data_IF_745879078027
#
_entry.id   IF_745879078027
#
_cell.length_a   1.000
_cell.length_b   1.000
_cell.length_c   1.000
_cell.angle_alpha   90.00
_cell.angle_beta   90.00
_cell.angle_gamma   90.00
#
_symmetry.space_group_name_H-M   'P 1'
#
loop_
_entity.id
_entity.type
_entity.pdbx_description
1 polymer ?
#
# COMPACT_ATOMS: atom_id res chain seq x y z
N UNK A 1 -11.52 7.57 11.08
CA UNK A 1 -10.51 8.30 11.01
C UNK A 1 -9.68 8.72 12.49
N UNK A 2 -9.06 8.74 12.80
CA UNK A 2 -8.29 9.12 14.09
C UNK A 2 -8.80 10.52 14.02
N UNK A 3 -8.33 11.50 15.28
CA UNK A 3 -8.47 13.32 15.19
C UNK A 3 -7.26 13.49 14.31
N UNK A 4 -6.38 12.73 14.41
CA UNK A 4 -4.84 13.49 14.04
C UNK A 4 -5.00 13.43 12.39
N UNK A 5 -5.85 12.53 11.67
CA UNK A 5 -6.40 12.06 10.40
C UNK A 5 -7.38 12.61 10.03
N UNK A 6 -8.18 12.90 10.41
CA UNK A 6 -10.31 13.93 10.41
C UNK A 6 -9.38 15.01 9.31
N UNK A 7 -8.11 15.91 9.59
CA UNK A 7 -8.06 17.39 8.34
C UNK A 7 -7.52 16.82 7.24
N UNK A 8 -7.00 15.01 6.82
CA UNK A 8 -6.19 15.31 5.75
C UNK A 8 -6.88 14.42 5.03
N UNK A 9 -6.95 13.91 3.75
CA UNK A 9 -7.75 13.31 2.56
C UNK A 9 -7.18 11.90 2.94
N UNK A 10 -8.08 10.65 2.57
CA UNK A 10 -7.41 9.17 2.83
C UNK A 10 -6.20 8.94 1.94
N UNK A 11 -5.76 9.23 1.30
CA UNK A 11 -4.91 9.39 0.71
C UNK A 11 -3.71 10.00 0.96
N UNK A 12 -3.36 11.05 1.58
CA UNK A 12 -2.58 12.04 2.33
C UNK A 12 -2.50 11.14 4.07
N UNK A 13 -3.38 10.88 4.41
CA UNK A 13 -3.10 10.24 5.66
C UNK A 13 -2.59 9.01 5.51
N UNK A 14 -2.60 8.07 4.35
CA UNK A 14 -1.75 6.86 4.04
C UNK A 14 -0.56 6.73 4.01
N UNK A 15 -0.35 8.22 2.94
CA UNK A 15 1.36 8.76 2.37
C UNK A 15 2.06 9.14 4.03
N UNK A 16 1.72 9.67 4.68
CA UNK A 16 1.79 10.39 6.06
C UNK A 16 2.17 8.68 6.65
N UNK A 17 1.52 7.97 7.14
CA UNK A 17 1.97 6.66 7.34
C UNK A 17 3.33 5.82 6.56
N UNK A 18 2.72 5.99 5.34
CA UNK A 18 3.77 5.26 4.98
C UNK A 18 5.32 6.61 4.67
N UNK A 19 5.31 7.22 4.70
CA UNK A 19 6.30 8.33 4.91
C UNK A 19 7.05 7.75 6.66
N UNK A 20 6.13 7.95 7.34
CA UNK A 20 6.81 7.93 8.76
C UNK A 20 7.79 6.23 9.07
N UNK A 21 7.39 4.99 8.03
CA UNK A 21 7.54 3.96 7.67
C UNK A 21 8.85 3.54 6.48
N UNK A 22 8.79 4.64 6.06
CA UNK A 22 9.86 5.24 4.76
C UNK A 22 10.69 3.93 5.24
N UNK A 23 11.00 3.09 4.15
CA UNK A 23 12.40 1.97 4.04
C UNK A 23 11.82 0.92 4.98
N UNK A 24 11.01 0.08 5.26
CA UNK A 24 10.10 -0.52 5.59
C UNK A 24 9.09 -1.23 4.67
N UNK A 25 8.36 -2.27 4.81
CA UNK A 25 7.17 -3.16 4.27
C UNK A 25 6.10 -2.94 5.12
N UNK A 26 5.24 -1.94 5.18
CA UNK A 26 3.50 -2.41 5.95
C UNK A 26 2.80 -2.65 5.12
N UNK A 27 1.70 -3.60 5.79
CA UNK A 27 0.51 -4.30 5.38
C UNK A 27 -0.51 -3.50 5.43
N UNK A 28 -1.48 -3.37 5.07
CA UNK A 28 -2.87 -2.81 4.67
C UNK A 28 -3.37 -2.81 6.17
N UNK A 29 -3.90 -3.87 6.55
CA UNK A 29 -4.21 -4.08 8.04
C UNK A 29 -3.34 -2.93 9.01
N UNK A 30 -2.12 -2.43 9.11
CA UNK A 30 -1.21 -1.68 10.07
C UNK A 30 -1.90 -0.64 9.78
N UNK A 31 -1.67 -0.15 8.08
CA UNK A 31 -2.60 1.42 7.86
C UNK A 31 -3.55 1.40 8.58
N UNK A 32 -4.89 0.69 8.14
CA UNK A 32 -6.01 0.57 8.58
C UNK A 32 -5.87 0.79 10.15
N UNK A 33 -5.33 -0.08 10.78
CA UNK A 33 -5.24 0.17 12.60
C UNK A 33 -4.54 1.53 12.89
N UNK A 34 -3.40 2.09 11.87
CA UNK A 34 -2.85 3.66 12.40
C UNK A 34 -4.04 4.61 11.81
N UNK A 35 -4.52 4.24 11.16
CA UNK A 35 -5.44 5.38 10.46
C UNK A 35 -6.81 5.48 11.68
N UNK A 36 -7.09 4.09 11.83
CA UNK A 36 -8.40 4.64 12.41
C UNK A 36 -8.88 3.50 14.00
N UNK A 37 -7.38 2.96 14.76
CA UNK A 37 -7.36 2.37 15.44
C UNK A 37 -7.52 1.00 15.27
N UNK A 38 -8.30 0.55 17.02
CA UNK A 38 -8.75 -1.13 16.63
C UNK A 38 -10.62 -0.70 16.61
N UNK A 39 -10.18 -1.56 15.32
CA UNK A 39 -11.73 -1.52 15.10
C UNK A 39 -12.68 -3.18 14.99
N UNK A 40 -14.04 -2.97 15.37
CA UNK A 40 -14.74 -4.42 15.37
C UNK A 40 -13.92 -5.31 13.42
N UNK A 41 -14.25 -6.20 13.12
CA UNK A 41 -13.83 -7.31 12.54
C UNK A 41 -14.93 -6.71 10.88
N UNK A 42 -15.87 -6.56 11.59
CA UNK A 42 -17.17 -6.01 10.41
C UNK A 42 -16.40 -5.07 9.80
N UNK A 43 -16.08 -3.25 10.76
CA UNK A 43 -15.82 -2.56 10.03
C UNK A 43 -14.66 -2.44 9.45
N UNK A 44 -13.62 -3.64 9.89
CA UNK A 44 -12.53 -3.61 9.75
C UNK A 44 -12.58 -3.89 8.21
N UNK A 45 -13.53 -4.49 7.75
CA UNK A 45 -13.44 -5.06 6.43
C UNK A 45 -14.18 -4.32 5.59
N UNK A 46 -15.27 -3.32 6.03
CA UNK A 46 -15.21 -1.84 4.91
C UNK A 46 -14.50 -1.55 5.14
N UNK A 47 -13.94 -1.04 5.88
CA UNK A 47 -12.39 -0.24 5.83
C UNK A 47 -11.33 -0.31 5.52
N UNK A 48 -10.97 -1.39 5.11
CA UNK A 48 -10.19 -2.13 4.80
C UNK A 48 -10.41 -2.31 3.21
N UNK A 49 -11.28 -2.49 2.69
CA UNK A 49 -11.93 -2.47 1.16
C UNK A 49 -11.45 -1.18 0.60
N UNK A 50 -11.84 0.04 0.93
CA UNK A 50 -12.04 1.59 0.68
C UNK A 50 -9.92 1.94 1.39
N UNK A 51 -9.92 1.95 1.85
CA UNK A 51 -8.25 1.59 1.74
C UNK A 51 -7.35 1.07 0.75
N UNK A 52 -7.57 -0.20 0.74
CA UNK A 52 -7.16 -0.78 -0.61
C UNK A 52 -7.47 -0.22 -2.10
N UNK A 53 -9.09 0.13 -2.24
CA UNK A 53 -9.09 1.29 -3.18
C UNK A 53 -8.41 3.03 -3.32
N UNK A 54 -8.57 3.35 -2.21
CA UNK A 54 -7.08 4.59 -1.90
C UNK A 54 -5.47 4.11 -2.39
N UNK A 55 -5.33 2.72 -1.57
CA UNK A 55 -3.78 2.25 -2.08
C UNK A 55 -3.74 2.39 -3.69
N UNK A 56 -4.74 1.54 -4.30
CA UNK A 56 -4.62 1.53 -5.62
C UNK A 56 -4.79 2.63 -6.23
N UNK A 57 -5.35 3.41 -6.10
CA UNK A 57 -5.03 4.96 -7.15
C UNK A 57 -3.93 5.48 -6.49
N UNK A 58 -3.37 5.96 -5.21
CA UNK A 58 -2.36 6.39 -4.98
C UNK A 58 -0.98 5.39 -5.86
N UNK A 59 -0.80 3.88 -6.05
CA UNK A 59 0.27 3.24 -6.55
C UNK A 59 0.30 4.29 -8.23
N UNK A 60 -1.29 4.33 -8.99
CA UNK A 60 -1.28 4.78 -10.02
C UNK A 60 -0.65 5.75 -10.38
N UNK A 61 -1.17 6.90 -9.00
CA UNK A 61 -0.14 7.91 -9.10
C UNK A 61 1.14 7.98 -8.68
N UNK A 62 1.80 6.98 -8.64
CA UNK A 62 3.17 6.70 -7.93
C UNK A 62 3.30 7.64 -6.78
N UNK A 63 2.41 7.65 -6.15
CA UNK A 63 2.38 8.30 -4.28
C UNK A 63 3.57 7.23 -3.70
N UNK A 64 3.40 5.68 -3.73
CA UNK A 64 3.98 4.64 -3.36
C UNK A 64 3.68 3.51 -4.21
N UNK A 65 4.73 2.35 -3.56
CA UNK A 65 4.84 0.99 -4.35
C UNK A 65 4.03 0.06 -3.86
N UNK A 66 3.33 -0.95 -4.79
CA UNK A 66 3.25 -2.36 -3.91
C UNK A 66 4.45 -3.52 -4.11
N UNK A 67 4.44 -3.86 -2.95
CA UNK A 67 5.60 -5.29 -2.82
C UNK A 67 4.83 -5.81 -4.16
N UNK A 68 5.90 -6.46 -5.09
CA UNK A 68 5.61 -7.08 -5.73
C UNK A 68 5.90 -9.01 -5.04
N UNK A 69 5.00 -10.17 -5.21
CA UNK A 69 5.08 -10.96 -4.46
C UNK A 69 4.42 -11.15 -3.43
N UNK A 70 3.49 -10.13 -2.84
CA UNK A 70 2.91 -10.55 -1.33
C UNK A 70 1.78 -9.06 -1.44
N UNK A 71 0.58 -9.51 -1.85
CA UNK A 71 -0.75 -8.83 -1.76
C UNK A 71 -1.30 -8.29 -0.47
N UNK A 72 -1.50 -7.20 -0.19
CA UNK A 72 -1.72 -6.11 0.81
C UNK A 72 -0.33 -5.17 1.62
N UNK A 73 0.71 -5.19 0.88
CA UNK A 73 1.89 -5.13 0.93
C UNK A 73 2.25 -3.68 0.56
N UNK A 74 2.45 -2.47 1.03
CA UNK A 74 2.98 -1.56 0.39
C UNK A 74 4.06 -0.51 1.03
N UNK A 75 4.90 0.30 0.54
CA UNK A 75 6.15 0.97 0.83
C UNK A 75 6.00 2.28 -0.10
N UNK A 76 6.90 3.22 0.56
CA UNK A 76 7.00 4.71 -0.19
C UNK A 76 8.10 4.93 -0.70
N UNK A 77 9.04 3.59 -0.61
CA UNK A 77 10.71 3.26 -1.63
C UNK A 77 10.95 1.81 -1.07
N UNK A 78 11.14 1.42 -2.55
CA UNK A 78 11.62 0.02 -2.44
C UNK A 78 13.05 0.06 -2.38
N UNK A 79 13.76 1.48 -2.85
CA UNK A 79 15.39 1.58 -2.93
C UNK A 79 16.23 1.92 -1.48
N UNK A 80 15.06 2.51 -0.78
CA UNK A 80 15.35 2.06 1.12
C UNK A 80 15.18 0.84 1.75
N UNK A 81 14.49 -0.06 1.12
CA UNK A 81 14.34 -1.51 1.72
C UNK A 81 15.50 -2.43 1.90
N UNK A 82 15.86 -2.47 3.30
CA UNK A 82 17.03 -3.42 3.25
C UNK A 82 17.13 -4.77 2.48
N UNK A 83 18.19 -4.75 1.78
CA UNK A 83 18.34 -5.74 0.92
C UNK A 83 17.84 -7.35 1.26
N UNK A 84 17.81 -7.36 2.58
CA UNK A 84 17.65 -9.15 2.71
C UNK A 84 16.26 -9.12 2.95
N UNK A 85 15.45 -7.88 2.77
CA UNK A 85 14.14 -8.60 2.09
C UNK A 85 13.58 -8.69 0.58
N UNK A 86 14.68 -8.69 -0.13
CA UNK A 86 14.65 -8.57 -1.73
C UNK A 86 14.65 -10.30 -2.75
N UNK A 87 15.13 -10.53 -1.38
CA UNK A 87 15.03 -12.26 -1.65
C UNK A 87 14.17 -12.84 -1.64
N UNK A 88 13.07 -12.89 -2.78
CA UNK A 88 11.91 -13.24 -2.89
C UNK A 88 10.88 -12.75 -4.03
N UNK A 89 11.18 -12.58 -5.02
CA UNK A 89 10.32 -12.08 -6.05
C UNK A 89 10.97 -12.00 -7.55
N UNK A 90 11.98 -12.86 -8.04
CA UNK A 90 12.38 -12.73 -9.40
C UNK A 90 11.47 -13.72 -10.30
N UNK A 91 10.05 -13.14 -10.18
CA UNK A 91 9.16 -13.86 -11.32
C UNK A 91 7.92 -12.60 -11.92
N UNK A 92 8.72 -12.14 -12.49
CA UNK A 92 7.17 -11.81 -13.46
C UNK A 92 5.46 -11.42 -13.37
N UNK A 93 5.67 -10.20 -13.80
CA UNK A 93 4.30 -9.43 -14.41
C UNK A 93 5.03 -8.50 -15.04
N UNK A 94 5.15 -8.71 -16.44
CA UNK A 94 4.13 -8.46 -17.65
C UNK A 94 4.18 -7.03 -18.29
N UNK A 95 4.90 -6.88 -18.99
CA UNK A 95 4.81 -5.58 -19.84
C UNK A 95 3.98 -6.02 -21.25
N UNK A 96 2.59 -5.04 -21.35
CA UNK A 96 1.55 -4.84 -21.99
C UNK A 96 2.27 -4.94 -23.54
N UNK A 97 2.28 -6.47 -23.87
CA UNK A 97 2.80 -6.15 -25.10
C UNK A 97 1.05 -6.94 -26.11
N UNK A 98 0.44 -5.76 -26.33
CA UNK A 98 -0.53 -6.13 -27.69
C UNK A 98 -0.30 -6.89 -28.60
N UNK A 99 -0.90 -8.08 -28.98
CA UNK A 99 -1.52 -8.90 -29.93
C UNK A 99 -1.04 -8.81 -31.38
N UNK A 100 0.30 -9.12 -32.01
CA UNK A 100 0.30 -9.71 -33.21
C UNK A 100 -0.21 -10.42 -33.98
N UNK A 101 -0.93 -10.31 -34.97
CA UNK A 101 -1.53 -11.09 -35.84
C UNK A 101 -2.46 -10.31 -36.63
N UNK A 102 -2.38 -10.33 -38.10
CA UNK A 102 -1.09 -10.90 -39.45
C UNK A 102 -1.31 -10.14 -40.58
#
# INVERSE_FOLDING_TARGET
MLPIFQSLSRPEAIEQVLAEHIGTIVHIDFIVKTLYGELEPDVLKVVKGRVQSSLTKGRESNKWFSVSGKPGHYTLSLTLLPKNQTKNSSTRAKGKNHKQVS
#
